data_IF_650078192109
#
_entry.id   IF_650078192109
#
_cell.length_a   1.000
_cell.length_b   1.000
_cell.length_c   1.000
_cell.angle_alpha   90.00
_cell.angle_beta   90.00
_cell.angle_gamma   90.00
#
_symmetry.space_group_name_H-M   'P 1'
#
loop_
_entity.id
_entity.type
_entity.pdbx_description
1 polymer ?
#
# COMPACT_ATOMS: atom_id res chain seq x y z
N UNK A 1 6.34 -17.18 -15.33
CA UNK A 1 7.53 -17.19 -14.29
C UNK A 1 7.64 -18.60 -13.87
N UNK A 2 8.78 -19.17 -13.41
CA UNK A 2 8.62 -20.53 -13.24
C UNK A 2 10.23 -20.33 -12.28
N UNK A 3 9.95 -20.68 -10.95
CA UNK A 3 11.27 -20.48 -9.70
C UNK A 3 11.17 -22.00 -9.26
N UNK A 4 12.27 -22.32 -9.46
CA UNK A 4 12.90 -23.78 -9.36
C UNK A 4 12.61 -24.33 -7.70
N UNK A 5 12.94 -23.11 -6.55
CA UNK A 5 13.02 -23.07 -5.23
C UNK A 5 11.74 -22.52 -5.11
N UNK A 6 11.06 -23.03 -4.03
CA UNK A 6 9.43 -22.70 -3.46
C UNK A 6 9.69 -21.34 -2.85
N UNK A 7 9.89 -20.12 -3.21
CA UNK A 7 10.53 -18.74 -2.84
C UNK A 7 9.69 -18.48 -2.17
N UNK A 8 8.04 -18.70 -1.57
CA UNK A 8 7.12 -18.22 -0.49
C UNK A 8 7.59 -19.19 0.64
N UNK A 9 7.75 -20.86 0.91
CA UNK A 9 8.07 -21.01 1.75
C UNK A 9 9.15 -20.69 2.23
N UNK A 10 10.73 -20.54 1.38
CA UNK A 10 11.72 -19.74 1.95
C UNK A 10 11.70 -18.73 2.42
N UNK A 11 10.54 -17.61 1.84
CA UNK A 11 10.55 -16.51 2.95
C UNK A 11 9.33 -16.73 4.02
N UNK A 12 8.82 -17.67 4.08
CA UNK A 12 8.47 -17.60 5.29
C UNK A 12 9.10 -18.24 6.27
N UNK A 13 9.60 -18.85 6.15
CA UNK A 13 10.72 -19.70 7.23
C UNK A 13 12.00 -18.32 7.41
N UNK A 14 12.53 -17.63 6.67
CA UNK A 14 13.75 -16.75 6.52
C UNK A 14 14.00 -15.79 6.27
N UNK A 15 12.60 -15.39 5.96
CA UNK A 15 12.07 -14.00 5.77
C UNK A 15 13.16 -12.74 4.44
N UNK A 16 14.70 -13.85 3.92
CA UNK A 16 15.51 -13.11 2.63
C UNK A 16 15.30 -12.21 2.23
N UNK A 17 15.50 -10.66 2.16
CA UNK A 17 15.15 -9.75 1.33
C UNK A 17 15.19 -9.84 0.25
N UNK A 18 15.80 -10.80 -0.69
CA UNK A 18 16.19 -11.02 -2.09
C UNK A 18 14.99 -11.66 -2.61
N UNK A 19 14.19 -12.75 -1.84
CA UNK A 19 13.41 -13.05 -2.61
C UNK A 19 12.13 -11.94 -2.89
N UNK A 20 11.93 -10.91 -2.29
CA UNK A 20 11.16 -9.73 -1.95
C UNK A 20 11.79 -9.21 -3.82
N UNK A 21 12.45 -8.90 -3.34
CA UNK A 21 13.22 -8.22 -4.72
C UNK A 21 12.81 -8.71 -5.57
N UNK A 22 13.56 -10.02 -6.25
CA UNK A 22 13.00 -10.91 -7.27
C UNK A 22 11.42 -11.60 -7.46
N UNK A 23 10.73 -11.18 -6.66
CA UNK A 23 9.59 -11.21 -7.00
C UNK A 23 8.67 -9.95 -7.06
N UNK A 24 9.52 -8.73 -6.70
CA UNK A 24 8.76 -7.50 -7.23
C UNK A 24 9.28 -7.22 -8.90
N UNK A 25 10.22 -7.73 -8.84
CA UNK A 25 10.92 -7.54 -10.81
C UNK A 25 9.67 -7.80 -11.42
N UNK A 26 9.55 -9.62 -11.61
CA UNK A 26 8.60 -10.69 -11.91
C UNK A 26 7.67 -9.44 -12.29
N UNK A 27 6.69 -9.32 -10.69
CA UNK A 27 5.23 -8.97 -10.41
C UNK A 27 5.17 -6.99 -11.96
N UNK A 28 6.65 -6.41 -11.85
CA UNK A 28 6.77 -5.86 -12.54
C UNK A 28 6.18 -6.03 -14.42
N UNK A 29 7.05 -7.29 -14.59
CA UNK A 29 6.95 -7.83 -15.45
C UNK A 29 5.12 -8.00 -16.23
N UNK A 30 4.75 -9.15 -15.08
CA UNK A 30 3.74 -9.50 -14.99
C UNK A 30 2.71 -8.53 -15.22
N UNK A 31 2.25 -7.56 -14.48
CA UNK A 31 1.32 -6.61 -14.32
C UNK A 31 1.82 -5.01 -14.45
N UNK A 32 1.19 -4.79 -15.70
CA UNK A 32 1.56 -3.01 -16.06
C UNK A 32 1.57 -2.43 -15.38
N UNK A 33 -0.59 -2.70 -14.55
CA UNK A 33 -0.89 -1.17 -14.21
C UNK A 33 -1.42 -1.96 -12.90
N UNK A 34 -0.44 -2.38 -11.83
CA UNK A 34 -0.41 -2.35 -10.73
C UNK A 34 -1.68 -1.53 -9.82
N UNK A 35 -2.65 -1.87 -9.11
CA UNK A 35 -3.60 -1.38 -8.45
C UNK A 35 -3.61 0.06 -7.81
N UNK A 36 -2.05 -0.48 -6.51
CA UNK A 36 -1.75 0.33 -5.77
C UNK A 36 -0.21 0.28 -5.87
N UNK A 37 0.68 1.20 -5.66
CA UNK A 37 2.14 1.66 -5.55
C UNK A 37 2.08 2.90 -4.53
N UNK A 38 3.52 2.44 -3.63
CA UNK A 38 4.19 3.43 -2.93
C UNK A 38 5.57 3.21 -2.65
N UNK A 39 6.23 4.74 -2.32
CA UNK A 39 7.86 4.50 -1.96
C UNK A 39 7.93 4.42 -0.83
N UNK A 40 7.35 4.49 0.34
CA UNK A 40 6.95 3.98 2.03
C UNK A 40 7.82 2.77 1.93
N UNK A 41 8.33 2.16 2.81
CA UNK A 41 9.03 1.04 3.57
C UNK A 41 8.01 -0.24 2.94
N UNK A 42 8.70 -1.22 3.51
CA UNK A 42 7.75 -2.66 2.86
C UNK A 42 6.64 -2.93 3.91
N UNK A 43 7.36 -2.15 5.35
CA UNK A 43 6.31 -1.98 6.45
C UNK A 43 4.89 -1.52 6.26
N UNK A 44 4.83 -0.75 5.38
CA UNK A 44 3.66 0.26 4.86
C UNK A 44 2.74 -0.96 4.11
N UNK A 45 1.66 -1.60 4.50
CA UNK A 45 0.59 -1.93 4.01
C UNK A 45 -0.26 -1.25 3.14
N UNK A 46 -1.17 -1.44 2.18
CA UNK A 46 -2.04 -0.60 1.52
C UNK A 46 -2.71 -1.58 0.87
N UNK A 47 -4.21 -1.69 1.09
CA UNK A 47 -5.08 -2.26 -0.02
C UNK A 47 -5.95 -1.39 -0.24
N UNK A 48 -6.44 -1.85 -1.63
CA UNK A 48 -7.03 -0.73 -2.27
C UNK A 48 -8.86 -1.62 -2.17
N UNK A 49 -9.67 -1.35 -2.31
CA UNK A 49 -11.06 -1.92 -1.86
C UNK A 49 -11.82 -1.27 -2.82
N UNK A 50 -12.36 -1.88 -4.16
CA UNK A 50 -13.71 -1.17 -5.28
C UNK A 50 -14.90 -1.60 -4.16
N UNK A 51 -15.90 -1.19 -4.40
CA UNK A 51 -17.36 -0.86 -3.91
C UNK A 51 -17.91 -1.69 -5.46
N UNK A 52 -18.72 -2.40 -4.79
CA UNK A 52 -19.51 -3.47 -5.75
C UNK A 52 -19.90 -2.51 -7.54
N UNK A 53 -20.38 -1.65 -7.19
CA UNK A 53 -20.27 -0.74 -8.48
C UNK A 53 -19.86 0.11 -8.75
N UNK A 54 -18.53 -0.49 -8.24
CA UNK A 54 -17.31 0.81 -8.69
C UNK A 54 -17.01 2.11 -8.71
N UNK A 55 -17.66 2.72 -7.88
CA UNK A 55 -17.85 3.95 -8.50
C UNK A 55 -16.85 4.43 -6.50
N UNK A 56 -16.61 3.88 -6.02
CA UNK A 56 -15.81 4.28 -4.92
C UNK A 56 -14.49 3.41 -4.79
N UNK A 57 -13.34 3.86 -4.42
CA UNK A 57 -12.04 3.08 -4.06
C UNK A 57 -11.78 3.25 -2.62
N UNK A 58 -11.91 2.32 -1.33
CA UNK A 58 -11.22 2.65 -0.13
C UNK A 58 -9.73 2.24 -0.23
N UNK A 59 -8.57 3.11 0.31
CA UNK A 59 -7.53 3.01 0.19
C UNK A 59 -7.23 2.78 2.04
N UNK A 60 -6.86 1.31 2.20
CA UNK A 60 -6.63 1.11 3.99
C UNK A 60 -5.16 0.70 4.16
N UNK A 61 -5.16 1.66 4.52
CA UNK A 61 -3.06 1.30 5.03
C UNK A 61 -2.70 1.74 6.45
N UNK A 62 -2.16 0.39 6.50
CA UNK A 62 -1.22 0.61 8.31
C UNK A 62 0.39 0.62 7.62
N UNK A 63 0.96 1.16 8.72
CA UNK A 63 2.26 1.06 8.94
C UNK A 63 2.86 0.37 10.45
N UNK A 64 2.55 -0.33 11.00
CA UNK A 64 2.94 -1.64 12.30
C UNK A 64 4.02 -2.41 12.23
N UNK A 65 5.37 -1.80 12.69
CA UNK A 65 6.39 -2.62 12.96
C UNK A 65 6.41 -3.20 14.13
N UNK A 66 6.20 -4.85 14.08
CA UNK A 66 6.28 -5.63 15.24
C UNK A 66 7.47 -6.24 15.63
N UNK A 67 7.88 -6.51 16.65
CA UNK A 67 8.80 -6.20 17.86
C UNK A 67 8.57 -7.75 18.52
N UNK A 68 9.36 -8.97 18.43
CA UNK A 68 9.53 -9.97 19.28
C UNK A 68 9.86 -9.64 21.10
N UNK A 69 9.09 -8.80 21.41
CA UNK A 69 9.54 -9.09 23.04
C UNK A 69 8.96 -9.93 24.06
N UNK A 70 8.37 -10.53 23.32
CA UNK A 70 7.09 -11.51 24.26
C UNK A 70 7.51 -12.87 23.58
N UNK A 71 8.16 -14.20 24.69
CA UNK A 71 8.46 -15.59 23.94
C UNK A 71 7.63 -15.93 23.09
N UNK A 72 6.05 -15.59 23.13
CA UNK A 72 4.81 -16.19 22.92
C UNK A 72 4.30 -15.67 21.66
N UNK A 73 4.55 -14.08 21.67
CA UNK A 73 3.93 -13.32 20.56
C UNK A 73 4.80 -12.04 20.34
N UNK A 74 4.20 -11.43 19.16
CA UNK A 74 4.91 -10.17 18.62
C UNK A 74 4.14 -9.00 19.00
N UNK A 75 4.93 -8.05 19.55
CA UNK A 75 3.81 -7.08 20.11
C UNK A 75 4.05 -5.56 19.16
N UNK A 76 3.35 -4.69 19.37
CA UNK A 76 3.44 -3.69 18.91
C UNK A 76 3.11 -2.41 20.06
N UNK A 77 4.28 -1.91 19.77
CA UNK A 77 4.46 -0.90 21.43
C UNK A 77 4.68 0.54 21.05
N UNK A 78 5.44 0.92 19.58
CA UNK A 78 5.21 2.11 19.03
C UNK A 78 4.62 1.83 17.57
N UNK A 79 3.94 3.22 17.26
CA UNK A 79 4.02 3.54 15.91
C UNK A 79 4.26 4.78 15.38
N UNK A 80 4.77 4.76 14.84
CA UNK A 80 5.39 5.48 13.88
C UNK A 80 5.29 6.53 12.41
N UNK A 81 4.66 7.61 12.24
CA UNK A 81 4.27 8.67 11.06
C UNK A 81 5.47 8.06 10.19
N UNK A 82 5.25 7.94 8.84
CA UNK A 82 6.35 7.91 7.94
C UNK A 82 6.33 9.39 7.27
N UNK A 83 7.53 10.09 6.39
CA UNK A 83 7.43 11.43 6.61
C UNK A 83 7.81 10.94 4.88
N UNK A 84 7.82 11.94 4.14
CA UNK A 84 6.76 12.17 2.57
C UNK A 84 6.80 11.05 1.62
N UNK A 85 5.69 10.50 2.13
CA UNK A 85 5.56 8.90 1.27
C UNK A 85 4.34 9.72 -0.04
N UNK A 86 4.54 9.37 -1.09
CA UNK A 86 3.83 9.24 -2.17
C UNK A 86 3.03 7.88 -2.26
N UNK A 87 2.13 7.56 -2.80
CA UNK A 87 1.51 6.46 -3.42
C UNK A 87 0.49 6.61 -4.40
N UNK A 88 0.18 6.00 -4.79
CA UNK A 88 -0.25 6.37 -6.44
C UNK A 88 -1.63 4.68 -6.20
N UNK A 89 -3.02 5.12 -6.97
CA UNK A 89 -3.93 4.40 -6.90
C UNK A 89 -4.68 4.43 -8.18
N UNK A 90 -4.74 3.08 -9.26
CA UNK A 90 -4.56 3.26 -10.32
C UNK A 90 -6.20 3.13 -10.55
N UNK A 91 -7.24 4.07 -11.10
CA UNK A 91 -8.32 4.74 -11.43
C UNK A 91 -9.03 4.47 -13.00
N UNK A 92 -7.80 4.56 -14.09
CA UNK A 92 -8.29 4.45 -15.39
C UNK A 92 -8.56 5.85 -15.57
N UNK A 93 -9.27 5.69 -16.84
CA UNK A 93 -9.79 6.76 -17.22
C UNK A 93 -11.20 7.27 -16.61
N UNK A 94 -11.57 6.67 -15.44
CA UNK A 94 -12.24 7.23 -14.31
C UNK A 94 -12.24 8.58 -14.17
N UNK A 95 -13.18 9.62 -13.66
CA UNK A 95 -13.11 10.76 -13.45
C UNK A 95 -12.99 11.14 -11.94
N UNK A 96 -12.55 11.09 -11.42
CA UNK A 96 -11.78 11.09 -9.84
C UNK A 96 -13.14 12.64 -9.12
N UNK A 97 -13.74 12.70 -8.38
CA UNK A 97 -14.98 13.37 -7.56
C UNK A 97 -14.13 14.14 -6.62
N UNK A 98 -13.97 13.15 -6.02
CA UNK A 98 -12.99 13.81 -4.73
C UNK A 98 -11.98 12.46 -3.65
N UNK A 99 -11.13 12.82 -2.91
CA UNK A 99 -10.20 11.98 -2.41
C UNK A 99 -10.55 12.08 -0.97
N UNK A 100 -11.11 11.43 -0.13
CA UNK A 100 -11.38 12.17 1.56
C UNK A 100 -10.58 11.13 2.56
N UNK A 101 -10.03 11.83 3.41
CA UNK A 101 -9.75 10.37 4.46
C UNK A 101 -10.72 10.85 5.38
N UNK A 102 -11.83 9.06 5.50
CA UNK A 102 -12.41 9.28 6.55
C UNK A 102 -12.33 9.20 7.92
N UNK A 103 -10.64 9.15 8.30
CA UNK A 103 -10.55 8.86 9.82
C UNK A 103 -10.44 9.86 10.09
N UNK A 104 -10.22 11.11 9.79
CA UNK A 104 -9.49 12.65 9.91
C UNK A 104 -10.99 13.35 9.20
N UNK A 105 -11.77 13.27 8.74
CA UNK A 105 -13.04 14.12 8.23
C UNK A 105 -12.50 15.15 7.29
N UNK A 106 -11.36 14.83 6.57
CA UNK A 106 -11.06 15.87 5.57
C UNK A 106 -10.64 15.61 4.34
N UNK A 107 -10.72 16.69 3.23
CA UNK A 107 -9.85 16.12 2.12
C UNK A 107 -8.64 16.23 1.89
N UNK A 108 -8.13 15.52 0.93
CA UNK A 108 -6.74 15.21 0.22
C UNK A 108 -6.80 15.62 -0.90
N UNK A 109 -5.46 16.68 -1.33
CA UNK A 109 -5.05 16.39 -2.08
C UNK A 109 -4.63 15.56 -2.96
N UNK A 110 -5.02 15.75 -4.11
CA UNK A 110 -4.48 14.58 -5.27
C UNK A 110 -3.99 15.24 -6.52
N UNK A 111 -3.56 14.33 -7.28
CA UNK A 111 -3.00 14.48 -8.68
C UNK A 111 -3.72 13.40 -9.56
N UNK A 112 -4.23 13.80 -11.37
CA UNK A 112 -3.86 12.30 -11.59
C UNK A 112 -3.31 12.49 -12.66
N UNK A 113 -2.25 11.28 -12.94
CA UNK A 113 -1.17 11.18 -13.90
C UNK A 113 -1.88 9.77 -14.34
N UNK A 114 -1.36 9.71 -15.84
CA UNK A 114 -1.51 8.53 -16.79
C UNK A 114 -2.69 7.19 -16.04
N UNK A 115 -3.55 8.31 -15.44
CA UNK A 115 -4.43 7.02 -15.25
C UNK A 115 -4.58 6.45 -13.57
N UNK A 116 -3.64 7.32 -12.87
CA UNK A 116 -3.38 7.08 -11.08
C UNK A 116 -3.49 8.35 -10.49
N UNK A 117 -4.30 7.87 -9.52
CA UNK A 117 -4.08 9.20 -8.29
C UNK A 117 -2.98 9.30 -8.18
N UNK A 118 -1.98 9.97 -7.86
CA UNK A 118 -1.21 10.75 -7.18
C UNK A 118 -1.07 11.47 -5.65
N UNK A 119 -1.13 10.74 -4.45
CA UNK A 119 -1.20 11.47 -2.87
C UNK A 119 0.23 11.78 -2.47
N UNK A 120 0.43 12.77 -1.66
CA UNK A 120 1.86 13.35 -1.52
C UNK A 120 1.29 13.39 0.15
N UNK A 121 1.71 12.87 1.19
CA UNK A 121 1.80 13.09 2.47
C UNK A 121 3.15 13.23 3.04
N UNK A 122 3.08 14.84 3.57
CA UNK A 122 4.44 15.01 4.02
C UNK A 122 4.47 14.29 5.65
N UNK A 123 3.20 13.86 6.11
CA UNK A 123 3.47 13.25 7.53
C UNK A 123 1.69 12.24 7.27
N UNK A 124 2.35 11.14 6.73
CA UNK A 124 1.44 10.00 6.89
C UNK A 124 1.15 9.06 8.30
N UNK A 125 0.12 9.08 9.03
CA UNK A 125 -0.34 8.21 9.90
C UNK A 125 -0.05 6.85 10.02
N UNK A 126 0.43 6.29 10.83
CA UNK A 126 0.20 4.94 10.68
C UNK A 126 -0.99 4.12 10.50
N UNK A 127 -1.98 4.31 10.45
CA UNK A 127 -2.95 3.96 10.04
C UNK A 127 -4.05 5.50 9.50
N UNK A 128 -4.58 4.68 8.20
CA UNK A 128 -4.81 5.57 7.48
C UNK A 128 -6.41 5.02 6.47
N UNK A 129 -6.90 5.72 6.62
CA UNK A 129 -8.48 4.89 5.41
C UNK A 129 -8.66 6.52 4.18
N UNK A 130 -8.28 6.23 3.49
CA UNK A 130 -8.43 7.28 1.82
C UNK A 130 -10.20 6.44 1.13
N UNK A 131 -11.03 7.49 1.24
CA UNK A 131 -12.16 7.37 -0.02
C UNK A 131 -11.98 7.91 -1.38
N UNK A 132 -11.68 7.12 -2.53
CA UNK A 132 -11.75 7.84 -3.45
C UNK A 132 -12.99 7.79 -4.24
N UNK A 133 -13.72 8.38 -4.41
CA UNK A 133 -15.10 8.76 -5.43
C UNK A 133 -14.95 9.39 -6.95
N UNK A 134 -15.35 7.94 -7.62
CA UNK A 134 -15.15 8.10 -9.09
C UNK A 134 -16.38 8.61 -9.99
#
# INVERSE_FOLDING_TARGET
YYFAHPIFTLYRKNAPQFIKEILADVLTECITEKQVRHDGPSSLQITANASENKDTIVLHGLHYLTEKKSEDIYTIENHYPLLNVTFECFVGAKTVKQVTDIIQQKPVDFQVIDGYIVINEEVLAPHFVYKIEL
#
